data_IF_198829172169
#
_entry.id   IF_198829172169
#
_cell.length_a   1.000
_cell.length_b   1.000
_cell.length_c   1.000
_cell.angle_alpha   90.00
_cell.angle_beta   90.00
_cell.angle_gamma   90.00
#
_symmetry.space_group_name_H-M   'P 1'
#
loop_
_entity.id
_entity.type
_entity.pdbx_description
1 polymer ?
#
# COMPACT_ATOMS: atom_id res chain seq x y z
N UNK A 1 -8.91 7.00 -14.31
CA UNK A 1 -9.39 7.28 -13.43
C UNK A 1 -10.21 6.23 -12.44
N UNK A 2 -10.84 5.69 -13.74
CA UNK A 2 -11.87 4.62 -13.03
C UNK A 2 -11.23 3.24 -12.77
N UNK A 3 -10.39 2.58 -12.96
CA UNK A 3 -9.86 1.63 -13.12
C UNK A 3 -9.37 0.76 -12.28
N UNK A 4 -8.70 1.72 -11.07
CA UNK A 4 -8.14 1.47 -10.23
C UNK A 4 -9.56 1.24 -8.87
N UNK A 5 -10.42 1.64 -8.77
CA UNK A 5 -11.83 1.60 -7.92
C UNK A 5 -12.20 0.34 -8.09
N UNK A 6 -11.78 -0.55 -9.60
CA UNK A 6 -12.68 -1.57 -9.45
C UNK A 6 -11.32 -2.97 -9.40
N UNK A 7 -10.13 -2.02 -9.14
CA UNK A 7 -8.80 -3.35 -8.93
C UNK A 7 -8.89 -4.14 -7.40
N UNK A 8 -9.23 -5.42 -7.19
CA UNK A 8 -8.54 -6.15 -6.29
C UNK A 8 -7.38 -5.83 -6.07
N UNK A 9 -6.74 -5.41 -6.55
CA UNK A 9 -5.00 -5.48 -6.18
C UNK A 9 -4.09 -4.36 -6.54
N UNK A 10 -3.93 -3.37 -6.29
CA UNK A 10 -2.72 -2.46 -6.20
C UNK A 10 -1.14 -2.49 -5.68
N UNK A 11 -0.74 -2.71 -6.70
CA UNK A 11 1.01 -2.33 -6.49
C UNK A 11 1.93 -1.00 -6.47
N UNK A 12 1.98 -0.37 -5.50
CA UNK A 12 2.65 0.76 -5.12
C UNK A 12 4.05 0.85 -5.24
N UNK A 13 5.13 1.10 -6.13
CA UNK A 13 6.05 1.16 -6.60
C UNK A 13 6.54 2.22 -6.12
N UNK A 14 7.75 1.76 -5.52
CA UNK A 14 8.41 3.67 -4.93
C UNK A 14 8.55 5.05 -6.01
N UNK A 15 7.98 5.96 -5.63
CA UNK A 15 7.93 7.06 -6.67
C UNK A 15 8.19 8.41 -6.04
N UNK A 16 9.78 8.79 -6.71
CA UNK A 16 10.33 10.02 -6.08
C UNK A 16 9.26 11.25 -6.56
N UNK A 17 8.62 11.32 -7.74
CA UNK A 17 7.68 12.64 -8.80
C UNK A 17 6.60 12.95 -8.07
N UNK A 18 5.78 12.12 -7.26
CA UNK A 18 4.67 12.54 -7.40
C UNK A 18 4.05 11.40 -5.97
N UNK A 19 4.37 12.25 -4.81
CA UNK A 19 3.46 11.77 -3.05
C UNK A 19 2.51 12.45 -3.16
N UNK A 20 1.99 13.20 -4.17
CA UNK A 20 0.55 13.91 -4.32
C UNK A 20 -0.58 12.84 -4.64
N UNK A 21 -0.14 11.53 -5.41
CA UNK A 21 -1.01 10.81 -6.06
C UNK A 21 -1.03 9.93 -4.43
N UNK A 22 0.13 9.82 -3.79
CA UNK A 22 0.38 8.58 -2.56
C UNK A 22 -1.37 8.74 -1.65
N UNK A 23 -1.00 10.30 -1.51
CA UNK A 23 -1.72 11.22 0.12
C UNK A 23 -3.25 10.84 -1.04
N UNK A 24 -3.42 11.50 -1.77
CA UNK A 24 -4.66 11.53 -2.78
C UNK A 24 -5.52 9.86 -2.26
N UNK A 25 -4.73 9.27 -2.92
CA UNK A 25 -5.39 7.65 -2.65
C UNK A 25 -5.54 6.93 -1.46
N UNK A 26 -4.39 7.64 -0.37
CA UNK A 26 -4.43 7.14 0.91
C UNK A 26 -6.00 7.57 1.47
N UNK A 27 -6.25 8.78 1.48
CA UNK A 27 -7.19 9.51 1.44
C UNK A 27 -8.79 8.58 1.41
N UNK A 28 -8.70 7.94 -0.14
CA UNK A 28 -9.66 6.82 -0.72
C UNK A 28 -9.70 6.02 0.38
N UNK A 29 -8.60 5.30 0.72
CA UNK A 29 -8.75 3.97 1.41
C UNK A 29 -8.80 4.27 2.53
N UNK A 30 -8.28 4.73 3.62
CA UNK A 30 -8.04 5.25 4.72
C UNK A 30 -8.23 6.24 5.13
N UNK A 31 -9.74 6.79 5.43
CA UNK A 31 -9.88 8.37 4.93
C UNK A 31 -9.23 8.82 7.12
N UNK A 32 -9.70 8.02 7.35
CA UNK A 32 -9.57 7.97 9.11
C UNK A 32 -8.26 8.07 9.64
N UNK A 33 -7.09 6.98 8.73
CA UNK A 33 -6.09 6.49 9.37
C UNK A 33 -4.66 7.03 7.94
N UNK A 34 -5.11 8.22 7.37
CA UNK A 34 -4.04 8.61 6.49
C UNK A 34 -2.74 8.22 6.84
N UNK A 35 -2.01 8.60 8.21
CA UNK A 35 -0.96 9.07 8.91
C UNK A 35 -0.28 7.36 8.57
N UNK A 36 -1.09 6.57 8.97
CA UNK A 36 -0.88 5.20 8.98
C UNK A 36 -0.45 4.85 7.57
N UNK A 37 -1.01 5.22 6.51
CA UNK A 37 -1.00 4.65 5.02
C UNK A 37 0.24 5.48 4.25
N UNK A 38 0.27 6.75 4.78
CA UNK A 38 1.59 7.27 4.04
C UNK A 38 2.75 6.84 4.67
N UNK A 39 3.13 6.07 6.21
CA UNK A 39 4.32 5.77 6.61
C UNK A 39 4.50 4.29 6.64
N UNK A 40 3.37 3.52 6.27
CA UNK A 40 3.29 1.83 5.34
C UNK A 40 4.21 2.35 4.35
N UNK A 41 3.65 3.18 3.41
CA UNK A 41 4.07 3.41 1.80
C UNK A 41 5.67 3.47 2.47
N UNK A 42 5.85 4.34 2.77
CA UNK A 42 7.39 5.06 3.07
C UNK A 42 8.31 4.05 3.67
N UNK A 43 8.13 3.13 4.79
CA UNK A 43 8.74 2.15 4.60
C UNK A 43 8.64 0.93 3.97
N UNK A 44 7.56 0.42 3.75
CA UNK A 44 7.46 -0.57 2.59
C UNK A 44 8.14 -0.26 1.06
N UNK A 45 8.41 1.46 0.73
CA UNK A 45 9.22 1.58 -0.42
C UNK A 45 10.84 2.16 0.28
N UNK A 46 10.95 1.91 1.05
CA UNK A 46 12.21 2.61 1.63
C UNK A 46 13.61 2.73 0.44
N UNK A 47 14.23 1.02 0.09
CA UNK A 47 14.65 0.41 -0.76
C UNK A 47 14.70 0.78 -1.77
N UNK A 48 15.29 1.33 -3.30
CA UNK A 48 14.78 0.81 -4.19
C UNK A 48 13.93 0.17 -5.10
N UNK A 49 13.79 -0.04 -6.14
CA UNK A 49 12.86 -1.12 -6.54
C UNK A 49 11.97 -1.90 -5.68
N UNK A 50 11.52 -1.38 -4.52
CA UNK A 50 10.62 -1.86 -3.46
C UNK A 50 9.09 -1.41 -3.90
N UNK A 51 7.77 -2.08 -3.20
CA UNK A 51 6.86 -1.89 -3.76
C UNK A 51 5.80 -2.15 -1.83
N UNK A 52 4.74 -1.41 -2.28
CA UNK A 52 3.85 -1.79 -1.49
C UNK A 52 2.40 -2.30 -2.36
N UNK A 53 1.61 -3.61 -1.32
CA UNK A 53 0.36 -4.26 -1.77
C UNK A 53 -0.18 -3.69 -0.98
N UNK A 54 -1.61 -3.55 -2.14
CA UNK A 54 -2.56 -3.40 -1.34
C UNK A 54 -3.81 -4.11 -1.29
N UNK A 55 -4.13 -5.36 -1.13
CA UNK A 55 -5.37 -5.61 -1.12
C UNK A 55 -6.49 -5.16 -0.89
N UNK A 56 -8.06 -5.00 -2.06
CA UNK A 56 -8.54 -4.39 -1.95
C UNK A 56 -9.94 -5.09 -1.93
N UNK A 57 -9.66 -6.63 -2.00
CA UNK A 57 -10.54 -7.62 -2.12
C UNK A 57 -11.89 -7.60 -0.63
N UNK A 58 -13.29 -7.77 -1.12
CA UNK A 58 -13.92 -7.63 -0.01
C UNK A 58 -14.03 -8.51 1.20
N UNK A 59 -13.85 -9.72 0.76
CA UNK A 59 -13.14 -10.95 1.25
C UNK A 59 -11.82 -11.21 2.84
N UNK A 60 -10.62 -10.20 2.04
CA UNK A 60 -9.55 -10.21 2.59
C UNK A 60 -9.47 -9.70 3.78
N UNK A 61 -8.62 -10.84 5.05
CA UNK A 61 -8.68 -9.97 6.24
C UNK A 61 -8.00 -8.61 6.21
N UNK A 62 -8.74 -7.84 7.16
CA UNK A 62 -8.32 -6.61 7.68
C UNK A 62 -6.67 -6.86 8.11
N UNK A 63 -6.22 -7.52 8.42
CA UNK A 63 -4.57 -7.79 8.62
C UNK A 63 -3.36 -8.02 7.45
N UNK A 64 -4.30 -8.45 6.67
CA UNK A 64 -3.77 -8.81 5.56
C UNK A 64 -3.59 -7.93 4.06
N UNK A 65 -4.19 -6.56 4.44
CA UNK A 65 -5.08 -5.49 3.13
C UNK A 65 -3.06 -4.68 2.83
N UNK A 66 -2.18 -4.76 3.38
CA UNK A 66 -1.32 -3.95 3.50
C UNK A 66 0.35 -4.54 3.87
N UNK A 67 0.87 -5.13 2.24
CA UNK A 67 2.19 -6.22 2.33
C UNK A 67 3.19 -5.71 1.47
N UNK A 68 4.38 -6.55 2.10
CA UNK A 68 5.65 -6.14 1.03
C UNK A 68 6.19 -7.32 1.23
N UNK A 69 7.46 -7.52 0.40
CA UNK A 69 7.97 -8.69 0.50
C UNK A 69 7.17 -9.97 0.14
N UNK A 70 7.32 -10.29 -1.03
CA UNK A 70 6.10 -11.40 -1.38
C UNK A 70 7.10 -12.03 -2.07
N UNK A 71 8.13 -11.57 -2.35
CA UNK A 71 8.66 -12.97 -3.34
C UNK A 71 10.28 -13.58 -2.68
N UNK A 72 10.86 -14.84 -3.43
CA UNK A 72 11.25 -15.96 -2.84
C UNK A 72 12.41 -14.64 -2.33
N UNK A 73 13.33 -14.83 -1.21
CA UNK A 73 14.34 -14.05 -0.46
C UNK A 73 14.04 -12.85 -0.04
N UNK A 74 13.08 -12.25 -0.12
CA UNK A 74 12.48 -10.89 0.68
C UNK A 74 11.84 -11.16 2.31
N UNK A 75 12.03 -10.89 2.75
CA UNK A 75 11.51 -10.65 4.49
C UNK A 75 10.14 -9.87 4.31
N UNK A 76 9.19 -10.77 4.69
CA UNK A 76 7.81 -10.29 4.27
C UNK A 76 7.16 -9.83 5.44
N UNK A 77 6.23 -8.47 5.24
CA UNK A 77 6.10 -7.54 6.21
C UNK A 77 4.49 -7.43 5.98
N UNK A 78 4.10 -7.21 6.98
CA UNK A 78 2.64 -7.03 7.07
C UNK A 78 2.15 -5.62 7.73
N UNK A 79 1.74 -4.20 7.60
CA UNK A 79 1.14 -3.66 8.08
C UNK A 79 0.00 -3.21 8.72
N UNK A 80 -0.67 -2.48 9.96
CA UNK A 80 -1.55 -2.92 10.37
C UNK A 80 -1.99 -1.44 11.49
N UNK A 81 -3.00 -1.01 11.21
CA UNK A 81 -3.55 0.28 12.11
C UNK A 81 -3.61 -0.42 13.66
N UNK A 82 -2.59 0.86 14.40
CA UNK A 82 -2.85 0.33 16.09
C UNK A 82 -3.96 0.67 16.41
#
# INVERSE_FOLDING_TARGET
REISLNAHYLVLFKNRRDQSQITHLGRQLYPSNLKFFQESFEDATFKPYSYLLLDLKSDTDETLRMRTGLFPGDTYYVYQPR
#
